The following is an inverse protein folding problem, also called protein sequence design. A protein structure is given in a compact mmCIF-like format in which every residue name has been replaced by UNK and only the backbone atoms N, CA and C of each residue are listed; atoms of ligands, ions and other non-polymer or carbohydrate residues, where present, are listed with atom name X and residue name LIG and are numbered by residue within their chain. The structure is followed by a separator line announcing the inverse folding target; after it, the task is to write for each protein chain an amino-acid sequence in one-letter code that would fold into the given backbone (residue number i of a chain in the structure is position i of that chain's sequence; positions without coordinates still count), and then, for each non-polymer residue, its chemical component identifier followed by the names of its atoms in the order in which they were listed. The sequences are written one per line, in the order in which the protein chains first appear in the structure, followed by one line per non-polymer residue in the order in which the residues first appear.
data_IF_511293091574
#
_entry.id   IF_511293091574
#
_cell.length_a   1.000
_cell.length_b   1.000
_cell.length_c   1.000
_cell.angle_alpha   90.00
_cell.angle_beta   90.00
_cell.angle_gamma   90.00
#
_symmetry.space_group_name_H-M   'P 1'
#
loop_
_entity.id
_entity.type
_entity.pdbx_description
1 polymer ?
#
# COMPACT_ATOMS: atom_id res chain seq x y z
N UNK A 1 -31.16 14.91 -7.45
CA UNK A 1 -30.46 14.22 -6.72
C UNK A 1 -29.99 14.53 -5.07
N UNK A 2 -30.49 13.64 -4.08
CA UNK A 2 -29.64 13.47 -3.20
C UNK A 2 -28.23 13.91 -2.92
N UNK A 3 -28.02 14.78 -2.65
CA UNK A 3 -26.53 14.98 -1.70
C UNK A 3 -26.14 14.00 -0.32
N UNK A 4 -26.51 12.89 -0.58
CA UNK A 4 -25.93 12.49 1.07
C UNK A 4 -24.96 12.79 1.70
N UNK A 5 -24.99 12.88 2.65
CA UNK A 5 -23.87 13.39 3.35
C UNK A 5 -22.65 12.61 3.29
N UNK A 6 -21.43 13.30 3.44
CA UNK A 6 -20.30 12.53 3.62
C UNK A 6 -19.75 11.62 4.55
N UNK A 7 -20.77 11.54 6.01
CA UNK A 7 -21.05 10.74 6.99
C UNK A 7 -21.58 9.55 6.50
N UNK A 8 -22.98 9.67 5.86
CA UNK A 8 -23.58 8.10 5.42
C UNK A 8 -22.55 7.19 4.77
N UNK A 9 -21.31 7.43 4.19
CA UNK A 9 -20.32 6.59 3.34
C UNK A 9 -20.03 5.89 4.69
N UNK A 10 -19.35 6.35 5.57
CA UNK A 10 -18.52 5.52 6.59
C UNK A 10 -18.84 4.45 7.12
N UNK A 11 -18.11 3.80 7.36
CA UNK A 11 -18.56 2.94 8.25
C UNK A 11 -17.38 2.70 9.42
N UNK A 12 -17.84 2.43 10.81
CA UNK A 12 -16.86 2.17 11.81
C UNK A 12 -15.69 0.73 11.60
N UNK A 13 -16.45 -0.32 10.74
CA UNK A 13 -15.69 -1.72 10.67
C UNK A 13 -16.49 -1.93 9.61
N UNK A 14 -15.36 -2.35 8.45
CA UNK A 14 -15.77 -2.95 7.31
C UNK A 14 -15.94 -4.93 6.93
N UNK A 15 -16.31 -5.22 8.08
CA UNK A 15 -16.15 -6.51 8.37
C UNK A 15 -14.84 -7.28 8.36
N UNK A 16 -14.77 -8.44 8.39
CA UNK A 16 -13.48 -9.46 7.97
C UNK A 16 -13.06 -8.95 6.91
N UNK A 17 -11.38 -8.76 6.83
CA UNK A 17 -10.61 -8.48 5.64
C UNK A 17 -11.14 -9.91 4.53
N UNK A 18 -11.01 -9.36 3.17
CA UNK A 18 -11.22 -10.33 2.08
C UNK A 18 -10.50 -10.03 1.10
N UNK A 19 -10.16 -10.91 0.49
CA UNK A 19 -9.56 -11.11 -0.89
C UNK A 19 -9.85 -10.21 -1.81
N UNK A 20 -9.02 -10.03 -2.96
CA UNK A 20 -9.74 -9.22 -3.59
C UNK A 20 -8.43 -9.68 -4.64
N UNK A 21 -9.14 -10.31 -6.36
CA UNK A 21 -7.94 -10.98 -6.99
C UNK A 21 -7.63 -9.96 -7.75
N UNK A 22 -6.48 -9.90 -8.01
CA UNK A 22 -5.74 -8.97 -9.31
C UNK A 22 -5.66 -9.74 -10.28
N UNK A 23 -5.86 -9.37 -11.53
CA UNK A 23 -5.30 -10.16 -12.73
C UNK A 23 -4.46 -9.47 -13.69
N UNK A 24 -3.17 -9.59 -13.68
CA UNK A 24 -2.05 -9.13 -14.20
C UNK A 24 -1.77 -10.11 -15.43
N UNK A 25 -1.07 -9.69 -16.44
CA UNK A 25 -0.55 -10.02 -17.79
C UNK A 25 0.70 -10.23 -17.81
N UNK A 26 1.41 -12.12 -17.92
CA UNK A 26 2.86 -12.53 -17.89
C UNK A 26 2.60 -13.39 -17.65
N UNK A 27 3.54 -14.40 -17.68
CA UNK A 27 3.97 -15.39 -16.99
C UNK A 27 5.46 -15.70 -16.12
N UNK A 28 5.52 -16.30 -15.29
CA UNK A 28 6.45 -16.22 -14.39
C UNK A 28 5.74 -17.06 -13.01
N UNK A 29 6.98 -17.08 -11.62
CA UNK A 29 6.73 -17.56 -10.50
C UNK A 29 5.83 -16.32 -10.06
N UNK A 30 4.86 -16.55 -8.53
CA UNK A 30 4.12 -15.86 -8.48
C UNK A 30 4.45 -14.54 -7.82
N UNK A 31 5.55 -14.84 -6.79
CA UNK A 31 6.25 -13.96 -6.26
C UNK A 31 7.85 -13.43 -6.90
N UNK A 32 8.07 -13.01 -7.95
CA UNK A 32 9.86 -12.91 -8.31
C UNK A 32 10.05 -11.57 -7.71
N UNK A 33 11.60 -12.34 -7.42
CA UNK A 33 12.33 -11.44 -6.51
C UNK A 33 13.68 -10.89 -7.84
N UNK A 34 13.23 -9.32 -7.78
CA UNK A 34 14.27 -8.26 -8.87
C UNK A 34 14.53 -7.16 -8.27
N UNK A 35 15.13 -7.39 -6.85
CA UNK A 35 15.61 -6.68 -6.22
C UNK A 35 17.05 -5.70 -7.06
N UNK A 36 17.08 -4.67 -6.66
CA UNK A 36 18.81 -4.25 -7.05
C UNK A 36 19.23 -3.73 -5.74
N UNK A 37 20.40 -3.35 -5.92
CA UNK A 37 21.41 -2.86 -5.17
C UNK A 37 20.72 -2.50 -3.49
N UNK A 38 20.39 -0.94 -3.68
CA UNK A 38 19.70 -0.42 -2.34
C UNK A 38 17.94 -0.96 -2.33
N UNK A 39 17.34 -1.90 -3.25
CA UNK A 39 15.95 -2.03 -2.97
C UNK A 39 15.56 -3.10 -3.06
N UNK A 40 15.29 -3.62 -2.06
CA UNK A 40 14.20 -5.03 -1.98
C UNK A 40 12.55 -4.99 -2.79
N UNK A 41 12.56 -5.79 -3.91
CA UNK A 41 11.79 -5.43 -4.59
C UNK A 41 10.99 -6.32 -5.26
N UNK A 42 9.71 -7.11 -4.83
CA UNK A 42 8.94 -8.34 -5.27
C UNK A 42 8.03 -8.01 -6.51
N UNK A 43 7.82 -8.53 -7.76
CA UNK A 43 6.72 -8.72 -8.66
C UNK A 43 5.97 -9.18 -8.26
N UNK A 44 4.57 -9.06 -8.30
CA UNK A 44 3.66 -9.86 -7.87
C UNK A 44 2.91 -10.41 -9.15
N UNK A 45 2.18 -11.53 -9.60
CA UNK A 45 2.27 -11.84 -10.96
C UNK A 45 0.57 -13.04 -10.51
N UNK A 46 -0.54 -11.94 -10.70
CA UNK A 46 -2.01 -12.52 -10.45
C UNK A 46 -2.33 -12.91 -9.31
N UNK A 47 -2.18 -12.18 -8.15
CA UNK A 47 -1.92 -12.59 -6.46
C UNK A 47 -3.65 -12.25 -6.36
N UNK A 48 -3.67 -12.76 -5.19
CA UNK A 48 -5.02 -12.35 -4.46
C UNK A 48 -4.32 -11.27 -3.24
N UNK A 49 -4.89 -9.98 -3.07
CA UNK A 49 -4.62 -9.27 -2.33
C UNK A 49 -5.45 -9.21 -0.88
N UNK A 50 -4.87 -8.90 0.45
CA UNK A 50 -5.69 -8.46 1.34
C UNK A 50 -5.40 -7.31 2.76
N UNK A 51 -6.37 -6.72 2.39
CA UNK A 51 -5.38 -5.09 3.37
C UNK A 51 -6.04 -5.64 4.74
N UNK A 52 -5.00 -6.03 5.75
CA UNK A 52 -5.41 -6.26 7.10
C UNK A 52 -6.12 -5.32 8.26
N UNK A 53 -6.11 -4.10 7.45
CA UNK A 53 -7.13 -3.10 8.20
C UNK A 53 -8.54 -2.53 7.83
N UNK A 54 -9.32 -3.08 8.51
CA UNK A 54 -10.93 -2.82 8.56
C UNK A 54 -11.44 -1.83 9.21
N UNK A 55 -10.88 -0.99 9.89
CA UNK A 55 -11.80 -0.36 10.84
C UNK A 55 -10.30 1.04 11.59
N UNK A 56 -10.94 2.63 11.56
CA UNK A 56 -9.64 3.24 12.03
C UNK A 56 -8.78 3.02 12.79
N UNK A 57 -9.60 2.45 13.84
CA UNK A 57 -8.30 1.64 14.78
C UNK A 57 -8.19 0.28 15.48
N UNK A 58 -7.40 0.00 13.87
CA UNK A 58 -6.84 -1.31 13.78
C UNK A 58 -6.16 -2.07 15.26
N UNK A 59 -6.02 -3.46 15.21
CA UNK A 59 -5.14 -4.46 16.28
C UNK A 59 -4.04 -3.94 15.33
N UNK A 60 -2.47 -3.26 16.16
CA UNK A 60 -1.24 -3.28 15.51
C UNK A 60 -1.08 -4.76 15.86
N UNK A 61 -0.48 -5.08 14.56
CA UNK A 61 0.71 -6.78 14.68
C UNK A 61 2.40 -6.19 13.98
N UNK A 62 3.04 -7.00 14.61
CA UNK A 62 4.33 -7.26 14.41
C UNK A 62 4.05 -8.02 13.14
N UNK A 63 5.19 -8.31 12.12
CA UNK A 63 5.14 -9.03 11.21
C UNK A 63 5.52 -10.68 10.88
N UNK A 64 5.95 -11.03 11.67
CA UNK A 64 5.86 -12.39 12.47
C UNK A 64 4.17 -13.30 12.68
N UNK A 65 3.65 -11.94 13.50
CA UNK A 65 2.29 -12.64 13.93
C UNK A 65 1.27 -12.61 12.72
N UNK A 66 1.83 -11.93 11.62
CA UNK A 66 0.76 -11.73 10.56
C UNK A 66 1.21 -12.83 9.69
N UNK A 67 2.66 -13.34 8.98
CA UNK A 67 3.09 -14.34 8.91
C UNK A 67 2.22 -15.79 8.94
N UNK A 68 2.46 -16.18 10.46
CA UNK A 68 1.96 -16.94 11.24
C UNK A 68 0.52 -17.08 10.55
N UNK A 69 -0.05 -15.74 10.29
CA UNK A 69 -1.65 -15.55 9.92
C UNK A 69 -2.07 -16.32 8.46
N UNK A 70 -0.89 -15.92 7.91
CA UNK A 70 -1.42 -16.04 6.12
C UNK A 70 0.23 -16.98 5.97
N UNK A 71 0.38 -18.00 5.91
CA UNK A 71 1.90 -18.96 5.61
C UNK A 71 1.66 -18.29 4.13
N UNK A 72 2.82 -18.98 3.81
CA UNK A 72 3.06 -18.68 2.14
C UNK A 72 2.78 -17.65 1.41
N UNK A 73 2.45 -16.39 2.04
CA UNK A 73 2.17 -15.20 1.87
C UNK A 73 3.31 -14.05 1.40
N UNK A 74 3.11 -13.36 0.72
CA UNK A 74 4.00 -12.12 0.65
C UNK A 74 3.32 -11.15 1.50
N UNK A 75 4.25 -10.48 2.62
CA UNK A 75 3.44 -9.76 3.70
C UNK A 75 4.49 -8.38 3.45
N UNK A 76 4.30 -6.87 3.40
CA UNK A 76 4.81 -5.70 3.93
C UNK A 76 3.78 -4.60 4.71
N UNK A 77 4.47 -4.07 5.26
CA UNK A 77 3.58 -2.56 6.09
C UNK A 77 2.66 -1.91 4.73
N UNK A 78 2.09 -1.57 5.30
CA UNK A 78 1.11 -0.37 4.24
C UNK A 78 0.98 1.15 5.30
N UNK A 79 -0.15 1.62 5.33
CA UNK A 79 -0.53 2.59 5.58
C UNK A 79 0.20 3.17 6.78
N UNK A 80 0.16 4.51 6.91
CA UNK A 80 0.69 5.06 8.60
C UNK A 80 -0.65 5.10 9.03
N UNK A 81 -0.01 5.19 10.49
CA UNK A 81 -0.31 5.53 11.63
C UNK A 81 0.33 6.39 12.97
N UNK A 82 -1.21 6.84 13.66
CA UNK A 82 -0.89 7.32 14.78
C UNK A 82 -0.35 7.13 15.82
N UNK A 83 1.25 6.89 16.38
CA UNK A 83 1.67 5.74 17.22
C UNK A 83 1.39 5.89 18.44
N UNK A 84 1.07 6.92 19.20
CA UNK A 84 0.28 7.63 20.18
C UNK A 84 -0.92 6.60 20.49
N UNK A 85 -2.14 6.13 19.35
CA UNK A 85 -3.30 6.60 19.36
C UNK A 85 -4.03 4.89 18.50
N UNK A 86 -2.95 4.53 17.43
CA UNK A 86 -2.90 3.50 16.73
C UNK A 86 -4.07 3.65 15.66
N UNK A 87 -4.17 5.18 15.83
CA UNK A 87 -5.20 5.33 14.17
C UNK A 87 -4.66 5.53 12.87
N UNK A 88 -5.02 5.08 11.97
CA UNK A 88 -4.30 4.38 10.60
C UNK A 88 -5.02 6.33 10.07
N UNK A 89 -3.65 6.54 9.32
CA UNK A 89 -3.71 7.83 8.63
C UNK A 89 -3.90 7.65 7.04
N UNK A 90 -4.81 8.59 6.83
CA UNK A 90 -4.98 9.03 5.13
C UNK A 90 -6.33 8.45 4.84
N UNK A 91 -6.83 7.94 3.59
CA UNK A 91 -7.74 7.71 2.78
C UNK A 91 -7.53 6.46 2.89
N UNK A 92 -8.87 5.86 3.74
CA UNK A 92 -9.14 4.44 3.92
C UNK A 92 -10.25 3.77 3.54
N UNK A 93 -10.04 2.92 2.62
CA UNK A 93 -11.30 1.70 2.16
C UNK A 93 -11.22 0.13 2.44
N UNK A 94 -11.55 -0.74 2.74
CA UNK A 94 -11.79 -1.85 3.01
C UNK A 94 -12.85 -2.34 2.41
N UNK A 95 -13.62 -3.82 1.47
CA UNK A 95 -14.09 -4.26 1.58
C UNK A 95 -15.20 -3.50 0.48
N UNK A 96 -14.85 -2.59 -0.06
CA UNK A 96 -15.46 -1.59 -0.63
C UNK A 96 -16.36 -0.03 0.08
N UNK A 97 -15.87 -0.61 1.53
CA UNK A 97 -16.28 0.31 2.11
C UNK A 97 -15.71 1.32 2.93
N UNK A 98 -15.96 2.96 2.78
CA UNK A 98 -14.72 3.76 3.42
C UNK A 98 -14.92 3.96 5.01
N UNK A 99 -13.54 4.05 5.87
CA UNK A 99 -13.18 3.85 6.98
C UNK A 99 -12.88 5.02 7.60
N UNK A 100 -12.20 5.51 7.09
CA UNK A 100 -11.20 7.14 6.95
C UNK A 100 -11.28 7.81 6.00
N UNK A 101 -11.20 9.30 5.39
CA UNK A 101 -11.63 10.20 4.60
C UNK A 101 -10.50 11.27 4.41
N UNK A 102 -10.72 11.45 2.94
CA UNK A 102 -9.09 12.58 3.04
C UNK A 102 -9.43 13.83 4.04
N UNK A 103 -8.06 13.90 4.20
CA UNK A 103 -8.36 15.24 5.38
C UNK A 103 -8.67 14.97 7.07
N UNK A 104 -9.00 13.99 7.53
CA UNK A 104 -9.16 13.60 8.71
C UNK A 104 -8.36 13.16 9.75
N UNK A 105 -6.88 12.46 8.91
CA UNK A 105 -6.04 12.56 9.46
C UNK A 105 -4.81 13.33 8.57
N UNK A 106 -4.48 14.93 9.29
CA UNK A 106 -3.37 15.24 8.24
C UNK A 106 -2.30 14.55 7.86
N UNK A 107 -1.47 15.06 6.91
CA UNK A 107 -0.14 14.41 6.38
C UNK A 107 -0.73 13.13 5.40
N UNK A 108 -1.79 12.79 4.90
CA UNK A 108 -1.63 11.71 3.76
C UNK A 108 -3.14 12.03 3.03
N UNK A 109 -2.70 12.44 1.49
CA UNK A 109 -3.57 13.25 1.00
C UNK A 109 -3.81 12.16 -0.72
N UNK A 110 -2.80 11.41 -0.72
CA UNK A 110 -2.58 10.36 -1.93
C UNK A 110 -2.93 8.82 -1.58
N UNK A 111 -3.48 8.68 -2.16
CA UNK A 111 -3.50 6.80 -1.93
C UNK A 111 -3.22 5.85 -3.59
N UNK A 112 -3.07 4.84 -2.88
CA UNK A 112 -3.19 4.07 -3.89
C UNK A 112 -4.52 2.66 -3.99
N UNK A 113 -5.04 2.38 -4.93
CA UNK A 113 -6.32 1.99 -4.85
C UNK A 113 -6.44 0.40 -5.77
N UNK A 114 -7.14 -0.62 -5.42
CA UNK A 114 -7.50 -1.39 -5.88
C UNK A 114 -8.15 -1.90 -5.87
N UNK A 115 -9.26 -1.73 -6.57
CA UNK A 115 -10.58 -2.29 -7.28
C UNK A 115 -11.15 -3.57 -7.42
N UNK A 116 -12.63 -3.69 -7.27
CA UNK A 116 -13.20 -4.85 -7.20
C UNK A 116 -12.54 -5.88 -8.61
N UNK A 117 -12.81 -5.21 -9.51
CA UNK A 117 -12.10 -5.85 -10.69
C UNK A 117 -10.47 -6.28 -10.84
N UNK A 118 -10.16 -5.89 -9.68
CA UNK A 118 -8.44 -5.94 -9.78
C UNK A 118 -7.68 -4.91 -10.58
N UNK A 119 -8.22 -4.23 -11.08
CA UNK A 119 -7.40 -2.88 -11.40
C UNK A 119 -7.04 -1.93 -10.53
N UNK A 120 -6.14 -1.28 -10.58
CA UNK A 120 -4.95 -0.73 -9.82
C UNK A 120 -5.16 0.84 -10.28
N UNK A 121 -5.41 1.51 -9.59
CA UNK A 121 -5.30 3.26 -9.23
C UNK A 121 -4.89 4.13 -8.61
N UNK A 122 -4.51 5.23 -8.53
CA UNK A 122 -4.14 6.18 -7.42
C UNK A 122 -4.94 7.60 -7.71
N UNK A 123 -5.26 7.78 -6.29
CA UNK A 123 -5.82 9.16 -6.19
C UNK A 123 -5.13 10.01 -5.20
N UNK A 124 -5.82 11.56 -5.74
CA UNK A 124 -5.60 12.62 -4.28
C UNK A 124 -6.77 13.35 -3.91
N UNK A 125 -6.62 13.93 -3.16
CA UNK A 125 -7.55 14.73 -2.51
C UNK A 125 -9.10 15.39 -3.11
N UNK A 126 -8.61 16.03 -4.23
CA UNK A 126 -8.72 16.47 -5.44
C UNK A 126 -10.26 15.48 -5.68
N UNK A 127 -9.79 14.00 -5.89
CA UNK A 127 -11.31 13.20 -6.27
C UNK A 127 -11.97 12.67 -4.76
N UNK A 128 -13.21 13.08 -5.04
CA UNK A 128 -14.20 12.39 -3.81
C UNK A 128 -14.08 11.22 -3.47
N UNK A 129 -14.34 10.77 -2.17
CA UNK A 129 -14.25 9.54 -1.82
C UNK A 129 -16.37 8.91 -2.59
N UNK A 130 -17.01 9.47 -3.24
CA UNK A 130 -18.11 8.77 -3.26
C UNK A 130 -18.10 8.64 -4.43
N UNK A 131 -17.11 9.30 -5.54
CA UNK A 131 -16.34 9.04 -6.87
C UNK A 131 -15.07 7.89 -6.99
N UNK A 132 -14.55 7.90 -6.04
CA UNK A 132 -13.69 6.75 -5.96
C UNK A 132 -14.69 5.50 -5.68
N UNK A 133 -15.70 5.71 -4.46
CA UNK A 133 -16.21 4.16 -4.22
C UNK A 133 -17.06 3.79 -5.45
N UNK A 134 -17.91 4.86 -6.21
CA UNK A 134 -18.52 4.31 -7.85
C UNK A 134 -17.85 3.47 -8.39
N UNK A 135 -16.51 4.00 -8.53
CA UNK A 135 -16.02 3.45 -9.33
C UNK A 135 -15.14 2.29 -8.94
N UNK A 136 -15.99 1.29 -8.25
CA UNK A 136 -15.58 0.02 -7.45
C UNK A 136 -13.91 -0.11 -7.00
N UNK A 137 -13.93 1.10 -6.21
CA UNK A 137 -12.51 1.09 -5.11
C UNK A 137 -12.98 -0.11 -4.18
N UNK A 138 -11.94 -1.24 -3.84
CA UNK A 138 -12.21 -2.15 -2.85
C UNK A 138 -11.53 -2.08 -1.81
N UNK A 139 -10.25 -1.50 -2.37
CA UNK A 139 -9.00 -1.26 -1.17
C UNK A 139 -8.27 -0.41 -1.54
N UNK A 140 -7.95 0.57 0.28
CA UNK A 140 -7.13 1.71 -0.47
C UNK A 140 -5.73 1.78 0.68
N UNK A 141 -4.54 2.15 -0.13
CA UNK A 141 -3.74 2.52 0.82
C UNK A 141 -3.08 3.55 0.95
N UNK A 142 -2.49 4.55 2.24
CA UNK A 142 -2.24 5.85 1.83
C UNK A 142 -1.24 5.86 3.08
N UNK A 143 -0.07 6.97 2.88
CA UNK A 143 1.08 7.59 3.94
C UNK A 143 1.15 8.63 3.07
N UNK A 144 2.08 8.39 1.96
CA UNK A 144 3.15 9.23 1.29
C UNK A 144 2.33 9.63 -0.02
N UNK A 145 3.85 10.46 -0.91
CA UNK A 145 3.17 10.97 -2.03
C UNK A 145 3.23 9.91 -3.30
N UNK A 146 2.53 10.02 -4.25
CA UNK A 146 2.26 8.85 -5.62
C UNK A 146 3.98 9.94 -6.29
N UNK A 147 4.75 8.88 -6.41
CA UNK A 147 6.04 8.96 -6.73
C UNK A 147 5.72 8.96 -8.29
N UNK A 148 5.22 7.82 -8.80
CA UNK A 148 4.89 7.40 -10.23
C UNK A 148 3.22 8.11 -10.63
N UNK A 149 2.87 8.52 -11.75
CA UNK A 149 1.47 8.68 -12.41
C UNK A 149 1.14 8.46 -13.11
N UNK A 150 0.80 7.61 -13.61
CA UNK A 150 0.33 7.30 -15.04
C UNK A 150 1.75 6.89 -15.89
N UNK A 151 2.58 6.21 -15.65
CA UNK A 151 3.99 6.09 -15.97
C UNK A 151 4.88 7.53 -16.22
N UNK A 152 4.68 8.68 -15.45
CA UNK A 152 5.11 9.64 -15.04
C UNK A 152 5.72 10.01 -13.98
N UNK A 153 7.07 9.86 -13.65
CA UNK A 153 7.88 10.40 -12.50
C UNK A 153 7.12 11.48 -11.79
N UNK A 154 6.86 11.59 -10.45
CA UNK A 154 5.99 13.06 -10.37
C UNK A 154 7.39 14.02 -9.06
N UNK A 155 7.43 15.09 -9.01
CA UNK A 155 8.12 15.64 -8.24
C UNK A 155 8.54 15.47 -6.79
N UNK A 156 10.13 15.11 -6.88
CA UNK A 156 10.64 15.34 -5.53
C UNK A 156 10.00 16.46 -4.83
N UNK A 157 9.74 15.55 -3.37
CA UNK A 157 9.35 16.63 -2.35
C UNK A 157 10.09 16.00 -1.06
N UNK A 158 11.05 15.64 -1.06
CA UNK A 158 12.16 15.19 -0.05
C UNK A 158 11.98 13.83 0.98
N UNK A 159 10.29 13.06 0.95
CA UNK A 159 9.81 12.27 1.98
C UNK A 159 10.52 11.29 2.10
N UNK A 160 11.34 10.84 1.03
CA UNK A 160 12.26 9.40 0.81
C UNK A 160 13.47 9.61 1.25
N UNK A 161 13.71 10.88 1.41
CA UNK A 161 15.58 11.25 1.48
C UNK A 161 16.62 10.46 2.71
N UNK A 162 15.57 10.43 3.37
CA UNK A 162 16.61 10.20 5.14
C UNK A 162 15.95 8.96 5.79
N UNK A 163 15.34 7.83 5.27
CA UNK A 163 14.90 6.80 5.84
C UNK A 163 15.00 5.82 4.91
N UNK A 164 14.48 4.32 5.34
CA UNK A 164 13.84 3.32 4.86
C UNK A 164 12.94 3.44 4.63
N UNK A 165 12.47 3.25 3.24
CA UNK A 165 11.05 3.21 3.09
C UNK A 165 10.06 1.86 1.97
N UNK A 166 8.50 2.13 2.26
CA UNK A 166 8.29 0.56 1.74
C UNK A 166 7.37 1.37 0.68
N UNK A 167 7.10 1.17 -0.48
CA UNK A 167 6.13 1.26 -2.10
C UNK A 167 5.50 0.30 -2.42
N UNK A 168 4.34 0.73 -2.86
CA UNK A 168 3.42 -0.17 -3.56
C UNK A 168 2.93 0.22 -5.18
N UNK A 169 3.46 -0.22 -6.15
CA UNK A 169 3.15 -0.18 -7.30
C UNK A 169 2.53 -0.64 -8.03
N UNK A 170 2.43 -0.78 -9.46
CA UNK A 170 2.05 -1.53 -10.52
C UNK A 170 2.57 -1.04 -12.08
N UNK A 171 2.50 -2.32 -12.55
CA UNK A 171 3.26 -1.84 -14.24
C UNK A 171 1.80 -1.83 -15.07
N UNK A 172 2.12 -1.97 -16.47
CA UNK A 172 1.21 -1.24 -16.95
C UNK A 172 0.44 -2.95 -17.54
N UNK A 173 1.01 -3.72 -17.46
CA UNK A 173 0.27 -5.29 -17.57
C UNK A 173 -0.22 -5.48 -15.96
N UNK A 174 -0.44 -4.41 -15.36
CA UNK A 174 -1.11 -5.14 -13.76
C UNK A 174 -0.77 -5.75 -13.10
N UNK A 175 0.71 -6.07 -13.08
CA UNK A 175 1.92 -6.73 -12.41
C UNK A 175 1.83 -5.94 -10.89
N UNK A 176 1.57 -6.62 -9.71
CA UNK A 176 1.68 -5.53 -8.54
C UNK A 176 3.17 -5.45 -7.81
N UNK A 177 3.83 -4.61 -7.51
CA UNK A 177 4.97 -4.35 -6.92
C UNK A 177 4.71 -4.08 -5.60
N UNK A 178 5.51 -4.88 -4.67
CA UNK A 178 6.54 -4.39 -2.98
C UNK A 178 7.20 -4.36 -3.20
N UNK A 179 7.91 -2.86 -2.59
CA UNK A 179 9.45 -2.40 -2.51
C UNK A 179 9.81 -2.63 -1.21
N UNK A 180 10.78 -1.85 -1.08
CA UNK A 180 11.41 -1.22 0.58
C UNK A 180 13.21 -0.69 0.41
N UNK A 181 12.91 0.29 0.17
CA UNK A 181 14.78 1.35 -0.32
C UNK A 181 14.96 1.10 1.20
N UNK A 182 16.57 0.92 1.04
CA UNK A 182 17.38 1.09 2.14
C UNK A 182 17.47 2.62 2.56
N UNK A 183 17.92 2.59 3.94
CA UNK A 183 18.35 4.00 4.57
C UNK A 183 19.02 5.13 3.39
N UNK A 184 19.10 6.05 3.56
CA UNK A 184 19.32 6.92 2.52
C UNK A 184 19.54 6.58 0.88
N UNK A 185 19.16 6.15 0.23
CA UNK A 185 18.72 5.49 -0.95
C UNK A 185 18.62 6.53 -1.95
N UNK A 186 17.72 7.88 -1.52
CA UNK A 186 17.55 9.26 -2.00
C UNK A 186 16.39 8.69 -3.01
N UNK A 187 15.49 9.82 -3.94
CA UNK A 187 14.64 9.51 -4.53
C UNK A 187 15.34 9.13 -6.02
N UNK A 188 16.11 10.55 -6.58
CA UNK A 188 16.51 10.19 -7.46
C UNK A 188 17.59 8.68 -7.57
N UNK A 189 18.34 8.36 -7.07
CA UNK A 189 18.31 6.92 -7.41
C UNK A 189 17.83 5.76 -7.08
N UNK A 190 16.30 5.84 -5.94
CA UNK A 190 15.50 5.56 -6.58
C UNK A 190 14.68 4.81 -7.80
N UNK A 191 14.23 6.05 -8.36
CA UNK A 191 13.75 6.52 -9.47
C UNK A 191 14.46 5.98 -10.50
N UNK A 192 15.86 5.94 -10.71
CA UNK A 192 16.88 5.45 -11.41
C UNK A 192 16.96 3.79 -11.72
N UNK A 193 16.64 3.54 -10.52
CA UNK A 193 17.24 1.46 -10.13
C UNK A 193 15.77 0.98 -10.86
N UNK A 194 14.63 1.54 -10.78
CA UNK A 194 13.18 1.26 -10.88
C UNK A 194 12.86 1.53 -12.54
N UNK A 195 13.63 2.08 -13.39
CA UNK A 195 13.19 2.86 -14.43
C UNK A 195 12.84 2.16 -15.23
N UNK A 196 13.38 0.72 -15.26
CA UNK A 196 13.19 -0.21 -16.28
C UNK A 196 11.88 -1.49 -15.99
N UNK A 197 11.24 -1.09 -14.92
CA UNK A 197 10.19 -2.07 -14.41
C UNK A 197 8.98 -1.30 -15.33
N UNK A 198 9.16 0.28 -15.39
CA UNK A 198 7.86 0.56 -16.21
C UNK A 198 6.78 0.75 -15.66
N UNK A 199 7.13 1.44 -14.05
CA UNK A 199 5.61 1.69 -13.48
C UNK A 199 4.86 2.45 -14.39
N UNK A 200 3.25 1.69 -14.07
CA UNK A 200 1.80 2.95 -14.49
C UNK A 200 2.07 3.83 -12.92
N UNK A 201 1.98 2.84 -11.54
CA UNK A 201 1.83 3.68 -10.17
C UNK A 201 3.46 3.75 -9.78
N UNK A 202 3.28 4.30 -8.74
CA UNK A 202 3.96 3.88 -7.69
C UNK A 202 3.52 4.94 -6.31
N UNK A 203 3.35 4.37 -5.13
CA UNK A 203 2.90 5.41 -4.05
C UNK A 203 3.75 4.66 -2.59
N UNK A 204 4.24 6.40 -2.29
CA UNK A 204 4.93 5.83 -0.59
C UNK A 204 3.94 5.24 0.31
N UNK A 205 4.26 4.21 0.72
CA UNK A 205 4.19 3.79 1.95
C UNK A 205 4.67 4.03 3.37
N UNK A 206 4.50 3.87 4.74
CA UNK A 206 5.17 4.05 5.89
C UNK A 206 6.15 3.58 5.78
N UNK A 207 7.29 4.23 6.47
CA UNK A 207 8.67 4.17 6.32
C UNK A 207 9.22 4.12 7.72
N UNK A 208 10.47 3.99 7.89
CA UNK A 208 11.51 4.21 9.32
C UNK A 208 11.32 3.00 9.92
N UNK A 209 10.76 2.80 11.22
CA UNK A 209 10.41 1.23 11.86
C UNK A 209 9.52 0.26 10.97
N UNK A 210 8.64 1.38 10.67
CA UNK A 210 7.76 0.26 10.34
C UNK A 210 7.74 -0.70 9.46
N UNK A 211 9.02 -0.06 8.52
CA UNK A 211 9.33 -0.96 6.91
C UNK A 211 9.66 -2.15 7.35
N UNK A 212 8.87 -3.15 6.97
CA UNK A 212 9.18 -4.33 7.32
C UNK A 212 8.41 -5.60 6.51
N UNK A 213 8.88 -6.22 5.67
CA UNK A 213 8.51 -7.65 4.44
C UNK A 213 8.65 -8.82 4.79
N UNK A 214 7.85 -9.73 4.91
CA UNK A 214 8.31 -11.17 4.80
C UNK A 214 7.73 -11.95 3.72
N UNK A 215 8.30 -12.96 3.46
CA UNK A 215 7.47 -14.05 2.26
C UNK A 215 7.91 -15.44 2.80
N UNK A 216 7.37 -16.31 2.58
CA UNK A 216 7.00 -17.91 3.26
C UNK A 216 7.90 -18.05 4.52
N UNK A 217 6.65 -17.47 5.42
CA UNK A 217 7.53 -17.44 6.89
C UNK A 217 8.96 -16.90 7.01
N UNK A 218 9.43 -16.56 6.34
CA UNK A 218 11.17 -16.21 6.03
C UNK A 218 10.64 -14.24 6.20
N UNK A 219 11.43 -13.86 6.71
CA UNK A 219 11.72 -12.27 6.97
C UNK A 219 12.91 -11.68 6.06
N UNK A 220 12.07 -11.25 5.03
CA UNK A 220 13.04 -10.36 3.89
C UNK A 220 13.79 -9.03 4.54
N UNK A 221 13.20 -8.52 5.40
CA UNK A 221 13.03 -7.20 5.72
C UNK A 221 13.27 -7.03 7.08
N UNK A 222 13.60 -7.03 8.52
CA UNK A 222 13.21 -7.01 9.46
C UNK A 222 12.73 -5.20 9.77
N UNK A 223 11.87 -4.95 10.74
CA UNK A 223 11.32 -3.66 11.03
C UNK A 223 12.78 -3.62 11.85
N UNK A 224 13.11 -2.12 11.87
CA UNK A 224 14.20 -1.44 12.85
C UNK A 224 14.22 -1.54 14.15
N UNK A 225 13.11 -1.33 14.67
CA UNK A 225 12.63 -1.33 15.90
C UNK A 225 11.70 -2.43 16.54
N UNK A 226 11.38 -3.24 16.05
CA UNK A 226 10.34 -4.45 15.53
C UNK A 226 8.64 -4.08 16.10
N UNK A 227 8.74 -2.75 15.11
CA UNK A 227 7.41 -1.86 15.32
C UNK A 227 6.35 -2.71 15.19
N UNK A 228 4.76 -2.24 15.91
CA UNK A 228 3.92 -3.11 15.57
C UNK A 228 3.06 -1.79 14.93
N UNK A 229 2.28 -2.75 13.37
CA UNK A 229 1.59 -1.37 12.28
C UNK A 229 0.54 -1.92 12.59
N UNK A 230 -0.09 -0.79 12.23
CA UNK A 230 -1.85 -0.42 11.66
C UNK A 230 -2.32 -1.58 10.45
N UNK A 231 -1.35 -1.90 9.60
CA UNK A 231 -1.89 -2.15 8.40
C UNK A 231 -0.86 -2.73 7.55
N UNK A 232 -0.85 -4.03 6.82
CA UNK A 232 -0.23 -4.83 5.85
C UNK A 232 -0.99 -5.12 4.95
N UNK A 233 -0.27 -5.39 3.74
CA UNK A 233 -0.54 -5.78 2.09
C UNK A 233 -0.11 -7.14 2.51
N UNK A 234 -0.81 -8.37 2.32
CA UNK A 234 -0.57 -9.54 2.26
C UNK A 234 -1.28 -9.93 0.85
N UNK A 235 -0.10 -10.44 -0.17
CA UNK A 235 -0.13 -11.43 -1.10
C UNK A 235 -0.23 -12.99 -1.23
N UNK A 236 -1.59 -13.19 -1.78
CA UNK A 236 -1.14 -14.78 -1.80
C UNK A 236 -0.97 -15.54 -3.33
#
# INVERSE_FOLDING_TARGET
MQLLSLTTLKSRNTGGATWVQVHSKGRGEKFQNISTANIKIYKAHNPQVLKTATSKHPALAILPDVMAQYPDALIMNASGFNIKTGDITGFQINNGALFTNWGENKWAYEAFIINKDGSMTTHDSSTPASQILANGAEQSYSFGKISIKKGKIQENDGSVNWMIHSFIGNDKQNNLYLMISETNAGYENIMDQIKNLNLANLVLMDGGGSSQMGLNDQTIVPSQDNRQVGDFIVLK
#
